data_IF_273372723230
#
_entry.id   IF_273372723230
#
_cell.length_a   1.000
_cell.length_b   1.000
_cell.length_c   1.000
_cell.angle_alpha   90.00
_cell.angle_beta   90.00
_cell.angle_gamma   90.00
#
_symmetry.space_group_name_H-M   'P 1'
#
loop_
_entity.id
_entity.type
_entity.pdbx_description
1 polymer ?
#
# COMPACT_ATOMS: atom_id res chain seq x y z
N UNK A 1 -21.05 -9.33 15.63
CA UNK A 1 -20.25 -10.83 15.45
C UNK A 1 -20.88 -11.42 16.52
N UNK A 2 -21.51 -11.21 17.89
CA UNK A 2 -21.58 -12.31 19.26
C UNK A 2 -22.91 -12.57 18.55
N UNK A 3 -24.12 -12.00 18.01
CA UNK A 3 -25.37 -12.15 17.30
C UNK A 3 -25.00 -13.37 16.37
N UNK A 4 -23.90 -13.67 15.51
CA UNK A 4 -23.97 -14.40 14.74
C UNK A 4 -23.31 -16.12 15.68
N UNK A 5 -23.07 -15.74 16.36
CA UNK A 5 -21.79 -16.64 16.68
C UNK A 5 -22.99 -17.22 17.79
N UNK A 6 -23.62 -16.58 18.72
CA UNK A 6 -24.78 -16.54 19.20
C UNK A 6 -26.18 -17.29 18.29
N UNK A 7 -26.41 -17.26 16.91
CA UNK A 7 -27.22 -18.11 16.49
C UNK A 7 -26.50 -19.19 15.35
N UNK A 8 -25.46 -19.00 15.47
CA UNK A 8 -24.67 -20.56 15.09
C UNK A 8 -24.92 -21.37 16.48
N UNK A 9 -24.43 -21.33 17.59
CA UNK A 9 -24.42 -21.90 18.87
C UNK A 9 -26.07 -22.86 19.18
N UNK A 10 -26.61 -21.93 19.00
CA UNK A 10 -28.57 -22.29 19.31
C UNK A 10 -29.05 -23.24 17.41
N UNK A 11 -27.89 -23.27 16.91
CA UNK A 11 -28.62 -23.98 15.08
C UNK A 11 -29.31 -23.21 14.41
N UNK A 12 -29.61 -21.76 14.58
CA UNK A 12 -30.50 -21.37 14.23
C UNK A 12 -30.16 -20.94 12.76
N UNK A 13 -28.85 -20.31 12.29
CA UNK A 13 -28.22 -20.22 11.01
C UNK A 13 -26.89 -20.40 11.21
N UNK A 14 -26.06 -20.79 10.47
CA UNK A 14 -24.72 -20.88 9.80
C UNK A 14 -24.31 -19.28 9.26
N UNK A 15 -22.66 -19.01 9.42
CA UNK A 15 -22.41 -18.12 9.23
C UNK A 15 -22.63 -17.52 7.59
N UNK A 16 -22.96 -18.50 6.71
CA UNK A 16 -22.73 -18.42 5.12
C UNK A 16 -24.54 -17.67 5.30
N UNK A 17 -25.51 -18.00 5.70
CA UNK A 17 -26.67 -16.73 5.84
C UNK A 17 -26.59 -15.93 6.40
N UNK A 18 -25.55 -15.14 6.96
CA UNK A 18 -25.70 -13.93 7.53
C UNK A 18 -24.93 -13.13 6.41
N UNK A 19 -25.87 -12.05 5.82
CA UNK A 19 -25.93 -10.80 5.25
C UNK A 19 -25.30 -9.91 6.13
N UNK A 20 -24.46 -8.78 5.65
CA UNK A 20 -24.61 -7.32 6.50
C UNK A 20 -24.07 -6.30 5.77
N UNK A 21 -25.08 -5.51 5.36
CA UNK A 21 -25.33 -4.30 4.18
C UNK A 21 -25.01 -2.75 5.08
N UNK A 22 -24.45 -2.49 4.06
CA UNK A 22 -23.71 -1.11 4.14
C UNK A 22 -23.81 -0.15 3.19
N UNK A 23 -23.77 1.10 2.86
CA UNK A 23 -23.97 2.15 2.43
C UNK A 23 -22.79 2.05 1.88
N UNK A 24 -21.38 2.39 2.48
CA UNK A 24 -20.23 2.96 1.59
C UNK A 24 -19.25 1.75 1.86
N UNK A 25 -18.52 1.78 0.27
CA UNK A 25 -17.40 0.32 0.81
C UNK A 25 -16.36 1.03 2.05
N UNK A 26 -15.96 2.10 2.32
CA UNK A 26 -15.43 2.80 3.20
C UNK A 26 -15.92 2.08 5.04
N UNK A 27 -17.15 1.79 5.16
CA UNK A 27 -18.02 1.18 6.41
C UNK A 27 -17.45 -0.07 6.79
N UNK A 28 -16.86 -1.41 4.81
CA UNK A 28 -16.82 -2.62 5.07
C UNK A 28 -15.30 -2.91 6.14
N UNK A 29 -14.89 -1.38 6.43
CA UNK A 29 -13.22 -2.06 6.99
C UNK A 29 -13.44 -2.43 8.31
N UNK A 30 -14.61 -1.47 8.70
CA UNK A 30 -15.09 -2.19 10.51
C UNK A 30 -15.43 -3.30 10.97
N UNK A 31 -15.95 -3.87 9.41
CA UNK A 31 -16.27 -5.32 10.35
C UNK A 31 -15.41 -6.87 9.30
N UNK A 32 -14.69 -6.44 8.55
CA UNK A 32 -13.80 -6.88 8.31
C UNK A 32 -12.57 -6.90 8.88
N UNK A 33 -12.05 -6.11 9.91
CA UNK A 33 -11.30 -6.18 10.82
C UNK A 33 -11.81 -6.93 11.83
N UNK A 34 -13.49 -6.60 12.55
CA UNK A 34 -14.11 -7.26 13.65
C UNK A 34 -13.61 -9.17 12.98
N UNK A 35 -14.09 -9.72 11.86
CA UNK A 35 -14.29 -10.63 11.33
C UNK A 35 -13.16 -11.33 11.48
N UNK A 36 -11.67 -10.79 10.67
CA UNK A 36 -10.31 -10.84 10.77
C UNK A 36 -9.74 -11.39 12.28
N UNK A 37 -9.75 -10.40 13.24
CA UNK A 37 -9.89 -10.78 14.54
C UNK A 37 -10.41 -11.79 15.29
N UNK A 38 -11.59 -12.18 15.39
CA UNK A 38 -12.57 -12.96 15.46
C UNK A 38 -12.38 -14.54 14.58
N UNK A 39 -11.79 -14.83 14.02
CA UNK A 39 -11.00 -16.03 13.24
C UNK A 39 -12.98 -16.33 11.91
N UNK A 40 -13.65 -15.34 12.23
CA UNK A 40 -14.74 -15.66 11.13
C UNK A 40 -14.70 -15.91 9.55
N UNK A 41 -15.05 -16.40 9.02
CA UNK A 41 -14.74 -16.75 7.61
C UNK A 41 -15.75 -15.45 6.75
N UNK A 42 -15.40 -14.72 6.14
CA UNK A 42 -16.75 -13.71 5.24
C UNK A 42 -16.38 -13.22 3.87
N UNK A 43 -16.85 -13.14 3.22
CA UNK A 43 -16.69 -12.41 1.44
C UNK A 43 -17.40 -11.23 1.55
N UNK A 44 -16.75 -9.74 0.93
CA UNK A 44 -17.20 -9.16 -0.08
C UNK A 44 -17.94 -9.12 -0.93
N UNK A 45 -18.81 -8.63 -1.09
CA UNK A 45 -19.68 -8.72 -2.05
C UNK A 45 -20.13 -7.43 -3.40
N UNK A 46 -20.00 -7.10 -4.09
CA UNK A 46 -19.31 -6.17 -4.85
C UNK A 46 -18.46 -4.91 -4.67
N UNK A 47 -17.60 -5.26 -3.98
CA UNK A 47 -16.24 -4.36 -4.00
C UNK A 47 -14.95 -4.88 -3.63
N UNK A 48 -13.56 -4.47 -3.49
CA UNK A 48 -12.54 -5.13 -3.40
C UNK A 48 -12.28 -4.90 -1.60
N UNK A 49 -11.74 -5.98 -0.92
CA UNK A 49 -11.65 -6.04 0.54
C UNK A 49 -10.71 -4.85 0.40
N UNK A 50 -11.03 -4.40 1.56
CA UNK A 50 -10.20 -2.84 2.16
C UNK A 50 -8.66 -3.18 1.80
N UNK A 51 -8.02 -4.20 2.54
CA UNK A 51 -6.45 -4.64 2.50
C UNK A 51 -6.31 -5.12 0.90
N UNK A 52 -7.18 -4.88 0.33
CA UNK A 52 -7.15 -5.84 -1.07
C UNK A 52 -6.66 -4.62 -2.14
N UNK A 53 -7.55 -3.36 -1.66
CA UNK A 53 -6.97 -1.96 -2.47
C UNK A 53 -5.60 -1.32 -2.49
N UNK A 54 -5.79 -1.01 -3.78
CA UNK A 54 -4.12 -0.78 -4.36
C UNK A 54 -3.29 0.32 -3.49
N UNK A 55 -4.08 1.26 -3.03
CA UNK A 55 -3.72 2.13 -2.20
C UNK A 55 -3.21 1.48 -0.79
N UNK A 56 -4.16 1.13 -0.09
CA UNK A 56 -3.77 0.28 1.25
C UNK A 56 -2.52 -0.58 0.97
N UNK A 57 -2.45 -1.59 -0.24
CA UNK A 57 -1.39 -2.22 -0.39
C UNK A 57 -0.12 -1.19 -0.71
N UNK A 58 -0.15 -0.47 -1.31
CA UNK A 58 1.15 0.79 -1.10
C UNK A 58 1.46 1.45 -0.14
N UNK A 59 0.76 1.53 0.44
CA UNK A 59 1.10 2.24 1.98
C UNK A 59 1.33 1.05 2.86
N UNK A 60 1.05 0.01 3.01
CA UNK A 60 1.54 -1.33 3.44
C UNK A 60 3.31 -1.61 3.19
N UNK A 61 3.06 -1.15 1.99
CA UNK A 61 4.33 -2.12 1.44
C UNK A 61 5.65 -0.73 1.82
N UNK A 62 5.51 0.63 2.02
CA UNK A 62 5.99 1.41 2.65
C UNK A 62 6.35 1.39 4.12
N UNK A 63 5.53 1.14 4.86
CA UNK A 63 5.63 0.58 5.74
C UNK A 63 6.34 -0.50 6.21
N UNK A 64 6.35 -1.85 5.28
CA UNK A 64 6.88 -2.45 5.61
C UNK A 64 8.62 -2.81 4.98
N UNK A 65 9.13 -1.68 4.04
CA UNK A 65 10.09 -1.35 3.46
C UNK A 65 11.11 -0.43 5.02
N UNK A 66 10.01 0.61 5.79
CA UNK A 66 11.03 0.87 6.93
C UNK A 66 11.28 0.07 8.14
N UNK A 67 10.08 -1.03 7.97
CA UNK A 67 10.63 -1.65 8.98
C UNK A 67 11.88 -2.89 8.53
N UNK A 68 11.82 -3.00 7.48
CA UNK A 68 12.72 -4.09 6.79
C UNK A 68 13.54 -3.15 5.49
N UNK A 69 14.49 -2.83 5.30
CA UNK A 69 14.94 -2.04 3.90
C UNK A 69 15.13 -3.55 2.67
N UNK A 70 15.27 -4.55 3.48
CA UNK A 70 15.74 -5.89 2.67
C UNK A 70 14.39 -6.61 2.25
N UNK A 71 13.21 -6.21 2.64
CA UNK A 71 11.71 -6.50 2.09
C UNK A 71 11.73 -5.93 0.61
N UNK A 72 12.68 -6.58 -0.48
CA UNK A 72 13.17 -6.51 -1.97
C UNK A 72 11.81 -6.57 -2.82
N UNK A 73 10.81 -7.44 -2.02
CA UNK A 73 9.25 -7.41 -2.72
C UNK A 73 8.46 -5.90 -2.55
N UNK A 74 8.62 -5.08 -1.40
CA UNK A 74 7.48 -4.50 -0.92
C UNK A 74 8.40 -2.77 -1.81
N UNK A 75 9.64 -3.35 -1.82
CA UNK A 75 10.74 -2.11 -2.17
C UNK A 75 10.21 -1.85 -3.50
N UNK A 76 10.44 -3.26 -4.77
CA UNK A 76 9.99 -3.19 -5.70
C UNK A 76 8.32 -2.15 -6.38
N UNK A 77 7.72 -2.50 -5.55
CA UNK A 77 6.36 -2.48 -6.03
C UNK A 77 6.14 -0.70 -5.30
N UNK A 78 6.88 -0.35 -4.52
CA UNK A 78 6.58 1.05 -4.38
C UNK A 78 8.05 2.09 -4.80
N UNK A 79 8.90 1.60 -5.32
CA UNK A 79 10.09 2.56 -5.88
C UNK A 79 9.69 3.31 -6.72
N UNK A 80 8.45 3.03 -8.06
CA UNK A 80 7.74 4.45 -8.52
C UNK A 80 6.12 4.18 -8.81
N UNK A 81 5.88 3.95 -7.05
CA UNK A 81 4.63 4.56 -6.66
C UNK A 81 4.58 5.75 -5.91
N UNK A 82 4.23 6.84 -6.12
CA UNK A 82 3.56 7.55 -7.46
C UNK A 82 4.71 7.79 -8.82
N UNK A 83 4.19 7.76 -9.31
CA UNK A 83 5.13 7.76 -10.86
C UNK A 83 6.45 8.81 -10.36
N UNK A 84 7.55 8.20 -10.28
CA UNK A 84 8.77 9.27 -10.33
C UNK A 84 9.98 8.87 -11.58
N UNK A 85 8.94 8.60 -12.55
CA UNK A 85 10.37 8.50 -13.44
C UNK A 85 11.24 6.96 -13.48
N UNK A 86 11.21 6.73 -12.47
CA UNK A 86 11.94 5.12 -12.43
C UNK A 86 11.50 4.22 -13.11
N UNK A 87 11.74 3.48 -14.54
CA UNK A 87 11.69 2.61 -15.05
C UNK A 87 12.25 1.29 -15.04
N UNK A 88 11.46 0.33 -15.98
CA UNK A 88 12.43 -0.99 -16.01
C UNK A 88 13.52 -0.75 -15.87
N UNK A 89 14.37 -0.03 -17.35
CA UNK A 89 15.47 0.12 -17.38
C UNK A 89 16.77 0.47 -16.01
N UNK A 90 15.64 1.77 -15.43
CA UNK A 90 16.60 1.65 -13.96
C UNK A 90 16.78 0.86 -12.66
N UNK A 91 15.86 0.37 -13.19
CA UNK A 91 15.64 -1.01 -11.90
C UNK A 91 16.68 -2.18 -12.56
N UNK A 92 16.87 -2.54 -14.02
CA UNK A 92 17.35 -3.52 -14.71
C UNK A 92 19.11 -2.56 -14.22
N UNK A 93 19.27 -1.38 -14.45
CA UNK A 93 20.70 -0.91 -14.04
C UNK A 93 21.26 -1.47 -12.51
N UNK A 94 20.19 -1.52 -11.95
CA UNK A 94 20.29 -1.40 -10.30
C UNK A 94 20.51 -2.76 -10.21
N UNK A 95 19.27 -3.79 -10.36
CA UNK A 95 19.98 -5.21 -10.49
C UNK A 95 21.30 -5.36 -11.35
N UNK A 96 21.62 -5.47 -12.28
CA UNK A 96 23.36 -5.11 -12.24
C UNK A 96 23.81 -5.13 -11.68
N UNK A 97 23.83 -4.06 -11.29
CA UNK A 97 25.04 -3.60 -10.41
C UNK A 97 25.11 -3.95 -9.06
N UNK A 98 23.97 -4.41 -8.62
CA UNK A 98 23.62 -5.13 -7.42
C UNK A 98 24.62 -6.52 -7.48
N UNK A 99 24.24 -6.99 -8.32
CA UNK A 99 24.09 -8.68 -8.56
C UNK A 99 25.99 -8.43 -8.87
N UNK A 100 26.61 -7.68 -9.60
CA UNK A 100 27.65 -7.51 -10.23
C UNK A 100 28.71 -7.18 -8.55
N UNK A 101 28.36 -6.61 -7.72
CA UNK A 101 28.87 -6.38 -6.37
C UNK A 101 28.52 -7.07 -4.98
N UNK A 102 27.45 -8.02 -5.36
CA UNK A 102 26.95 -9.25 -4.58
C UNK A 102 26.00 -7.96 -3.11
N UNK A 103 25.50 -6.98 -3.70
CA UNK A 103 24.81 -5.93 -3.08
C UNK A 103 23.42 -6.32 -2.78
N UNK A 104 23.14 -6.50 -1.80
CA UNK A 104 20.97 -5.99 -1.92
C UNK A 104 20.52 -5.49 -2.79
N UNK A 105 19.01 -5.40 -3.19
CA UNK A 105 18.62 -4.63 -4.11
C UNK A 105 18.47 -2.48 -3.76
N UNK A 106 18.43 -2.73 -2.03
CA UNK A 106 18.83 -1.63 -1.39
C UNK A 106 19.57 -0.92 -1.50
N UNK A 107 20.95 -1.89 -1.50
CA UNK A 107 22.40 -1.00 -1.76
C UNK A 107 22.54 -1.08 -2.83
N UNK A 108 21.87 -1.44 -3.73
CA UNK A 108 22.16 -1.25 -5.55
C UNK A 108 21.00 0.12 -5.57
N UNK A 109 19.96 0.28 -4.97
CA UNK A 109 19.67 1.94 -5.45
C UNK A 109 20.46 3.00 -4.59
N UNK A 110 21.20 2.49 -3.04
CA UNK A 110 21.88 3.68 -2.53
C UNK A 110 23.00 3.73 -3.52
N UNK A 111 23.48 2.92 -4.14
CA UNK A 111 24.76 3.13 -5.23
C UNK A 111 24.60 3.45 -6.02
N UNK A 112 23.31 3.77 -6.79
CA UNK A 112 22.81 4.02 -7.94
C UNK A 112 23.07 4.71 -8.97
N UNK A 113 24.54 5.55 -8.79
CA UNK A 113 24.60 6.79 -9.45
C UNK A 113 26.47 5.85 -10.62
N UNK A 114 26.10 4.53 -9.64
CA UNK A 114 27.42 3.88 -9.64
C UNK A 114 26.78 2.92 -10.74
N UNK A 115 26.13 2.54 -11.22
CA UNK A 115 25.83 1.82 -12.03
C UNK A 115 25.68 2.16 -13.14
N UNK A 116 26.17 1.08 -14.29
CA UNK A 116 26.43 1.07 -15.55
C UNK A 116 25.11 1.26 -16.37
N UNK A 117 25.62 2.51 -16.88
CA UNK A 117 23.97 2.70 -18.31
C UNK A 117 22.93 3.37 -17.74
N UNK A 118 23.20 3.58 -16.32
CA UNK A 118 21.79 4.54 -15.63
C UNK A 118 21.44 5.68 -16.35
N UNK A 119 20.68 5.93 -17.02
CA UNK A 119 20.19 7.54 -17.07
C UNK A 119 19.86 8.32 -15.89
N UNK A 120 20.66 9.48 -16.02
CA UNK A 120 21.44 10.34 -15.43
C UNK A 120 19.82 10.96 -15.01
N UNK A 121 18.50 11.27 -15.32
CA UNK A 121 17.49 11.69 -14.95
C UNK A 121 16.53 10.70 -14.18
N UNK A 122 17.16 9.21 -14.25
CA UNK A 122 16.52 8.10 -13.38
C UNK A 122 17.73 8.42 -12.24
N UNK A 123 18.82 8.21 -11.98
CA UNK A 123 19.85 8.19 -11.22
C UNK A 123 19.06 8.82 -10.09
N UNK A 124 19.36 10.55 -10.70
CA UNK A 124 18.52 11.53 -9.58
C UNK A 124 17.24 11.27 -9.07
N UNK A 125 16.12 10.60 -9.91
CA UNK A 125 14.71 10.10 -9.43
C UNK A 125 14.93 8.71 -8.08
N UNK A 126 16.12 7.99 -8.50
CA UNK A 126 16.10 7.06 -7.26
C UNK A 126 17.15 7.48 -6.35
N UNK A 127 18.04 8.63 -6.45
CA UNK A 127 18.78 9.20 -5.54
C UNK A 127 17.42 9.94 -4.26
N UNK A 128 16.79 10.34 -5.29
CA UNK A 128 15.14 11.30 -4.14
C UNK A 128 14.89 10.18 -3.57
N UNK A 129 14.39 9.46 -3.75
CA UNK A 129 13.65 8.20 -3.69
C UNK A 129 14.23 7.44 -2.30
N UNK A 130 15.51 7.28 -2.54
CA UNK A 130 16.11 6.92 -1.39
C UNK A 130 16.54 8.03 0.03
N UNK A 131 16.46 8.98 -0.86
CA UNK A 131 16.89 9.92 0.53
C UNK A 131 15.65 10.37 1.48
N UNK A 132 14.54 10.40 0.87
CA UNK A 132 12.95 10.18 1.22
C UNK A 132 12.50 8.81 2.05
N UNK A 133 13.09 8.05 1.93
CA UNK A 133 13.36 6.47 2.80
C UNK A 133 13.92 6.20 3.93
N UNK A 134 15.16 7.55 3.44
CA UNK A 134 16.02 7.42 4.67
C UNK A 134 15.64 8.34 5.31
N UNK A 135 14.89 9.79 5.34
CA UNK A 135 14.11 10.54 6.14
C UNK A 135 12.94 9.94 6.68
N UNK A 136 12.38 9.19 6.44
CA UNK A 136 11.29 8.35 7.08
C UNK A 136 11.61 7.33 8.08
N UNK A 137 12.56 6.74 7.73
CA UNK A 137 13.20 6.30 8.98
C UNK A 137 13.83 6.58 9.83
N UNK A 138 14.56 7.83 9.61
CA UNK A 138 14.26 8.99 11.01
C UNK A 138 13.59 9.15 12.03
N UNK A 139 12.10 8.85 11.17
CA UNK A 139 10.95 8.77 12.22
C UNK A 139 10.92 7.63 12.84
N UNK A 140 10.76 6.51 12.38
CA UNK A 140 11.08 5.15 12.95
C UNK A 140 12.05 5.19 14.18
N UNK A 141 13.20 5.30 13.98
CA UNK A 141 14.53 5.31 14.39
C UNK A 141 13.63 6.38 16.22
N UNK A 142 13.35 7.45 16.02
CA UNK A 142 12.92 8.57 16.71
C UNK A 142 11.80 7.76 17.68
N UNK A 143 11.26 6.40 17.14
CA UNK A 143 9.77 6.15 18.13
C UNK A 143 8.27 7.12 17.94
N UNK A 144 8.77 7.77 16.60
CA UNK A 144 7.61 8.59 16.08
C UNK A 144 6.23 8.22 16.31
N UNK A 145 4.86 8.60 16.36
CA UNK A 145 3.81 7.91 16.70
C UNK A 145 3.73 6.87 15.20
N UNK A 146 3.16 5.82 14.72
CA UNK A 146 2.63 5.14 14.04
C UNK A 146 1.67 6.22 12.46
N UNK A 147 0.53 6.90 13.47
CA UNK A 147 0.09 8.26 12.97
C UNK A 147 0.63 8.98 11.97
N UNK A 148 1.71 9.72 12.71
CA UNK A 148 2.68 10.72 12.48
C UNK A 148 3.65 10.00 11.19
N UNK A 149 3.98 8.71 11.15
CA UNK A 149 4.70 7.77 10.19
C UNK A 149 3.98 8.02 9.06
N UNK A 150 2.76 7.32 9.44
CA UNK A 150 2.07 7.32 7.99
C UNK A 150 1.18 8.58 7.10
N UNK A 151 1.37 10.05 7.96
CA UNK A 151 0.99 11.09 7.31
C UNK A 151 2.00 11.69 6.66
N UNK A 152 3.74 11.52 7.15
CA UNK A 152 4.69 11.80 6.04
C UNK A 152 5.05 10.89 5.35
N UNK A 153 4.76 9.63 5.33
CA UNK A 153 4.77 8.72 3.84
C UNK A 153 3.75 9.61 3.03
N UNK A 154 2.72 9.54 3.34
CA UNK A 154 1.40 9.96 2.58
C UNK A 154 1.88 11.74 1.88
N UNK A 155 2.42 12.25 2.78
CA UNK A 155 3.20 13.56 1.73
C UNK A 155 4.44 13.80 1.37
N UNK A 156 5.54 12.77 1.91
CA UNK A 156 7.08 12.84 1.23
C UNK A 156 6.92 11.75 0.09
N UNK A 157 6.31 11.10 -0.22
CA UNK A 157 5.58 9.92 -1.30
C UNK A 157 5.01 10.49 -2.37
N UNK A 158 3.94 11.37 -2.23
CA UNK A 158 3.03 12.33 -3.00
C UNK A 158 1.98 11.19 -3.19
N UNK A 159 1.72 9.80 -2.52
CA UNK A 159 0.37 8.84 -2.41
C UNK A 159 -0.98 10.10 -1.90
N UNK A 160 -0.62 10.97 -1.28
CA UNK A 160 -1.72 11.93 -0.94
C UNK A 160 -2.38 12.71 -2.08
N UNK A 161 -1.44 12.96 -2.72
CA UNK A 161 -1.71 14.06 -3.93
C UNK A 161 -2.59 12.85 -5.69
N UNK A 162 -1.88 11.67 -5.12
CA UNK A 162 -2.19 10.79 -6.41
C UNK A 162 -3.77 10.19 -6.04
N UNK A 163 -3.85 9.67 -4.78
CA UNK A 163 -5.27 9.75 -4.06
C UNK A 163 -6.47 10.69 -4.30
N UNK A 164 -5.86 11.88 -4.12
CA UNK A 164 -6.80 13.13 -4.56
C UNK A 164 -7.18 13.47 -5.24
N UNK A 165 -6.39 13.31 -6.71
CA UNK A 165 -6.47 12.90 -7.80
C UNK A 165 -7.29 11.94 -8.58
N UNK A 166 -7.44 10.69 -7.93
CA UNK A 166 -8.18 9.57 -8.33
C UNK A 166 -9.60 9.54 -7.89
N UNK A 167 -9.87 10.21 -7.06
CA UNK A 167 -11.19 10.38 -6.55
C UNK A 167 -12.23 11.28 -6.85
N UNK A 168 -11.31 11.99 -8.48
CA UNK A 168 -13.00 12.56 -9.52
C UNK A 168 -13.09 11.59 -10.66
N UNK A 169 -14.10 11.17 -11.30
CA UNK A 169 -15.53 10.99 -10.81
C UNK A 169 -15.88 9.64 -11.43
N UNK A 170 -16.14 8.94 -10.24
CA UNK A 170 -16.89 7.35 -10.80
C UNK A 170 -18.37 7.63 -9.35
N UNK A 171 -18.12 8.37 -8.26
CA UNK A 171 -19.12 8.05 -7.66
C UNK A 171 -20.91 9.47 -8.23
N UNK A 172 -20.28 10.56 -8.93
CA UNK A 172 -21.22 11.22 -9.67
C UNK A 172 -21.85 10.93 -10.62
N UNK A 173 -21.31 9.65 -11.72
CA UNK A 173 -22.41 9.03 -12.65
C UNK A 173 -23.54 8.00 -12.14
N UNK A 174 -23.50 7.26 -10.80
CA UNK A 174 -24.62 6.79 -10.42
C UNK A 174 -25.77 7.46 -9.62
N UNK A 175 -25.82 8.84 -9.25
CA UNK A 175 -26.82 9.38 -8.86
C UNK A 175 -27.79 10.31 -9.92
N UNK A 176 -27.13 9.75 -11.54
CA UNK A 176 -28.03 10.16 -12.17
C UNK A 176 -28.86 9.49 -12.91
N UNK A 177 -28.34 8.45 -13.04
CA UNK A 177 -29.12 7.20 -13.22
C UNK A 177 -30.19 6.52 -12.80
N UNK A 178 -30.63 7.36 -11.74
CA UNK A 178 -31.88 6.63 -10.43
C UNK A 178 -32.93 7.87 -10.65
N UNK A 179 -33.11 8.54 -11.40
CA UNK A 179 -33.84 9.64 -12.02
C UNK A 179 -34.83 9.60 -13.46
N UNK A 180 -34.67 8.70 -13.57
CA UNK A 180 -35.73 8.39 -15.00
C UNK A 180 -36.88 6.86 -14.01
#
# INVERSE_FOLDING_TARGET
>A
KDEIRELQRSGQSEPGDTAIFYRTNAQSRVFEEVFMRSALPYKVVGGLRFYERKEIKDLLAYLRVLANLEDEISLRRIINVPKRGIGDRAIECVDLHAQANNLSFWSGLSQSEQAPGMPNRAAQSVKEFVSMMVALRTLVAAKTRSSVIIEAILELSGLLTELSSSTEPQDEVREENHKE
#
